data_IF_429488482972
#
_entry.id   IF_429488482972
#
_cell.length_a   1.000
_cell.length_b   1.000
_cell.length_c   1.000
_cell.angle_alpha   90.00
_cell.angle_beta   90.00
_cell.angle_gamma   90.00
#
_symmetry.space_group_name_H-M   'P 1'
#
loop_
_entity.id
_entity.type
_entity.pdbx_description
1 polymer ?
#
# COMPACT_ATOMS: atom_id res chain seq x y z
N UNK A 1 18.37 0.11 -2.26
CA UNK A 1 17.65 -0.58 -1.21
C UNK A 1 17.41 -0.08 -0.13
N UNK A 2 17.62 0.71 1.18
CA UNK A 2 17.42 1.14 2.10
C UNK A 2 15.55 2.07 1.92
N UNK A 3 15.95 2.73 0.71
CA UNK A 3 14.57 3.67 0.06
C UNK A 3 13.63 2.69 -0.09
N UNK A 4 13.43 1.91 -0.27
CA UNK A 4 12.56 0.67 -0.89
C UNK A 4 11.92 0.90 0.13
N UNK A 5 12.52 -0.04 1.21
CA UNK A 5 12.23 -0.65 2.83
C UNK A 5 12.20 0.45 3.68
N UNK A 6 12.36 2.27 3.32
CA UNK A 6 11.49 2.93 4.29
C UNK A 6 10.15 3.22 3.52
N UNK A 7 9.93 3.36 2.37
CA UNK A 7 9.32 3.51 1.34
C UNK A 7 7.78 2.61 1.48
N UNK A 8 8.25 1.30 1.95
CA UNK A 8 7.45 0.54 2.35
C UNK A 8 6.77 0.37 3.27
N UNK A 9 7.80 0.58 4.42
CA UNK A 9 7.36 1.05 5.62
C UNK A 9 6.34 1.83 6.45
N UNK A 10 6.72 2.91 5.40
CA UNK A 10 5.71 4.20 5.47
C UNK A 10 4.29 4.07 4.88
N UNK A 11 3.79 3.04 3.84
CA UNK A 11 2.44 2.42 3.63
C UNK A 11 2.23 1.59 4.82
N UNK A 12 2.75 1.04 5.61
CA UNK A 12 2.24 0.64 6.22
C UNK A 12 0.71 1.07 7.19
N UNK A 13 1.05 2.29 8.02
CA UNK A 13 -0.32 2.59 8.47
C UNK A 13 -1.71 2.60 7.52
N UNK A 14 -1.35 2.38 6.73
CA UNK A 14 -2.80 2.74 5.77
C UNK A 14 -2.83 0.90 5.70
N UNK A 15 -2.68 0.23 5.60
CA UNK A 15 -2.59 -1.24 5.64
C UNK A 15 -3.11 -1.34 6.37
N UNK A 16 -2.78 -1.23 7.88
CA UNK A 16 -3.05 -1.90 9.08
C UNK A 16 -3.94 -2.12 9.23
N UNK A 17 -5.57 -1.36 8.99
CA UNK A 17 -7.24 -1.46 9.09
C UNK A 17 -7.43 -2.98 8.61
N UNK A 18 -6.73 -2.78 7.13
CA UNK A 18 -7.41 -4.11 6.28
C UNK A 18 -6.60 -5.55 6.89
N UNK A 19 -5.20 -5.27 6.68
CA UNK A 19 -4.51 -6.40 7.66
C UNK A 19 -5.53 -6.90 9.03
N UNK A 20 -5.70 -6.04 9.75
CA UNK A 20 -6.54 -6.06 11.30
C UNK A 20 -7.96 -6.77 11.23
N UNK A 21 -8.57 -6.69 9.73
CA UNK A 21 -9.94 -6.83 9.61
C UNK A 21 -9.63 -7.80 9.13
N UNK A 22 -8.48 -8.52 7.88
CA UNK A 22 -8.12 -10.00 7.79
C UNK A 22 -7.82 -11.06 8.89
N UNK A 23 -7.27 -10.26 9.90
CA UNK A 23 -7.03 -11.14 11.14
C UNK A 23 -8.41 -11.58 11.88
N UNK A 24 -8.89 -10.58 12.15
CA UNK A 24 -10.30 -10.60 12.77
C UNK A 24 -11.18 -11.69 11.84
N UNK A 25 -11.16 -11.75 10.70
CA UNK A 25 -11.72 -12.53 10.13
C UNK A 25 -11.48 -14.22 9.90
N UNK A 26 -10.15 -14.41 9.92
CA UNK A 26 -9.62 -15.36 10.39
C UNK A 26 -9.77 -16.07 11.72
N UNK A 27 -9.70 -15.50 12.53
CA UNK A 27 -9.83 -15.58 14.03
C UNK A 27 -10.99 -15.89 13.92
N UNK A 28 -12.50 -15.52 13.78
CA UNK A 28 -13.85 -15.90 13.78
C UNK A 28 -13.74 -17.19 12.96
N UNK A 29 -13.72 -17.44 11.96
CA UNK A 29 -13.50 -18.84 10.52
C UNK A 29 -12.78 -19.75 11.73
N UNK A 30 -11.96 -19.19 12.06
CA UNK A 30 -11.04 -20.28 13.29
C UNK A 30 -11.87 -20.91 14.28
N UNK A 31 -12.45 -20.02 15.19
CA UNK A 31 -13.03 -20.95 15.88
C UNK A 31 -14.30 -21.37 15.60
N UNK A 32 -14.98 -20.88 14.72
CA UNK A 32 -15.83 -21.93 14.11
C UNK A 32 -15.50 -23.34 13.57
N UNK A 33 -14.70 -23.16 12.58
CA UNK A 33 -13.83 -24.30 12.17
C UNK A 33 -13.48 -24.89 12.94
N UNK A 34 -13.10 -24.44 13.96
CA UNK A 34 -12.45 -25.91 15.50
C UNK A 34 -13.47 -26.85 16.23
N UNK A 35 -14.88 -25.82 16.36
CA UNK A 35 -16.16 -25.82 16.70
C UNK A 35 -16.66 -27.03 16.25
N UNK A 36 -16.82 -26.92 14.47
CA UNK A 36 -17.47 -27.75 14.14
C UNK A 36 -17.24 -29.17 13.46
N UNK A 37 -15.36 -29.02 13.24
CA UNK A 37 -14.65 -30.13 12.51
C UNK A 37 -13.54 -30.30 13.39
N UNK A 38 -13.03 -29.88 14.79
CA UNK A 38 -12.21 -30.05 15.97
C UNK A 38 -12.06 -31.38 16.22
N UNK A 39 -13.27 -32.28 16.36
CA UNK A 39 -13.42 -34.02 16.83
C UNK A 39 -12.92 -34.79 15.95
N UNK A 40 -13.24 -34.72 14.62
CA UNK A 40 -13.05 -35.39 13.66
C UNK A 40 -12.03 -35.20 12.41
N UNK A 41 -11.66 -34.09 13.13
CA UNK A 41 -10.58 -33.54 12.04
C UNK A 41 -9.30 -32.61 13.06
N UNK A 42 -9.17 -33.47 14.05
CA UNK A 42 -7.97 -32.36 15.40
C UNK A 42 -6.97 -32.40 14.86
N UNK A 43 -6.13 -32.84 13.84
CA UNK A 43 -4.75 -32.53 13.16
C UNK A 43 -4.73 -31.15 12.21
N UNK A 44 -5.99 -30.97 12.24
CA UNK A 44 -6.39 -29.74 11.20
C UNK A 44 -6.96 -28.44 11.77
N UNK A 45 -7.97 -28.71 12.64
CA UNK A 45 -8.97 -28.31 13.51
C UNK A 45 -8.86 -28.63 14.79
N UNK A 46 -8.21 -29.03 15.91
CA UNK A 46 -7.86 -29.15 17.07
C UNK A 46 -7.56 -28.45 18.19
N UNK A 47 -7.43 -27.35 17.32
CA UNK A 47 -7.40 -25.92 18.05
C UNK A 47 -7.23 -24.72 17.17
N UNK A 48 -7.61 -23.53 17.88
CA UNK A 48 -7.82 -22.00 16.76
C UNK A 48 -7.12 -22.04 16.61
N UNK A 49 -5.18 -22.28 16.43
CA UNK A 49 -3.62 -22.10 15.76
C UNK A 49 -3.53 -23.15 14.59
N UNK A 50 -4.34 -24.02 14.76
CA UNK A 50 -4.22 -25.37 13.86
C UNK A 50 -5.06 -24.82 12.62
N UNK A 51 -6.48 -24.60 13.25
CA UNK A 51 -7.79 -24.13 12.66
C UNK A 51 -7.14 -22.80 11.70
N UNK A 52 -6.51 -22.12 12.44
CA UNK A 52 -5.83 -20.79 11.53
C UNK A 52 -4.66 -20.54 10.29
N UNK A 53 -4.10 -21.86 10.75
CA UNK A 53 -2.84 -22.40 10.04
C UNK A 53 -4.06 -23.20 8.62
N UNK A 54 -4.78 -24.06 8.79
CA UNK A 54 -5.33 -24.53 7.72
C UNK A 54 -6.55 -23.35 7.15
N UNK A 55 -6.80 -22.80 7.72
CA UNK A 55 -7.67 -21.83 6.63
C UNK A 55 -6.25 -20.84 5.97
N UNK A 56 -5.57 -20.38 6.83
CA UNK A 56 -4.38 -19.83 6.16
C UNK A 56 -3.79 -20.98 4.22
N UNK A 57 -3.37 -21.83 4.39
CA UNK A 57 -3.29 -22.76 3.55
C UNK A 57 -4.27 -22.73 2.45
N UNK A 58 -6.34 -22.65 3.16
CA UNK A 58 -6.91 -22.80 2.10
C UNK A 58 -7.43 -21.91 1.36
N UNK A 59 -6.58 -20.75 2.33
CA UNK A 59 -7.18 -19.28 1.37
C UNK A 59 -6.11 -18.60 0.53
N UNK A 60 -4.79 -19.29 0.68
CA UNK A 60 -3.31 -19.48 -0.69
C UNK A 60 -3.94 -20.25 -1.43
N UNK A 61 -4.94 -20.96 -2.01
CA UNK A 61 -5.97 -22.05 -2.69
C UNK A 61 -4.57 -23.17 -2.88
N UNK A 62 -4.06 -23.55 -1.80
CA UNK A 62 -2.94 -24.59 -2.38
C UNK A 62 -3.85 -25.91 -1.58
N UNK A 63 -4.30 -26.49 -2.53
CA UNK A 63 -4.78 -27.32 -2.16
C UNK A 63 -5.98 -27.83 -1.63
N UNK A 64 -6.91 -26.52 -1.50
CA UNK A 64 -7.82 -26.57 -0.58
C UNK A 64 -9.17 -26.88 -1.05
N UNK A 65 -9.35 -27.44 -2.05
CA UNK A 65 -10.34 -27.97 -2.35
C UNK A 65 -10.20 -29.40 -1.92
N UNK A 66 -9.31 -30.33 -2.68
CA UNK A 66 -8.51 -31.58 -2.65
C UNK A 66 -8.28 -32.25 -1.55
N UNK A 67 -7.66 -31.15 -0.87
CA UNK A 67 -6.95 -31.72 0.35
C UNK A 67 -7.19 -31.72 1.70
N UNK A 68 -8.58 -30.49 1.77
CA UNK A 68 -9.04 -29.93 3.04
C UNK A 68 -10.92 -30.11 2.68
N UNK A 69 -10.97 -29.31 1.94
CA UNK A 69 -12.91 -29.26 1.99
C UNK A 69 -13.48 -30.33 1.78
N UNK A 70 -12.28 -31.40 0.35
CA UNK A 70 -13.47 -32.73 0.27
C UNK A 70 -13.55 -33.70 1.44
N UNK A 71 -12.39 -33.91 2.15
CA UNK A 71 -12.07 -34.62 2.88
C UNK A 71 -12.74 -34.40 4.36
N UNK A 72 -13.05 -33.19 4.67
CA UNK A 72 -13.94 -32.77 5.42
C UNK A 72 -15.52 -32.95 4.98
N UNK A 73 -15.97 -32.70 3.56
CA UNK A 73 -17.49 -33.11 3.05
C UNK A 73 -17.76 -34.57 3.17
N UNK A 74 -16.66 -35.23 3.29
CA UNK A 74 -17.01 -36.84 2.84
C UNK A 74 -17.87 -37.04 4.52
N UNK A 75 -17.28 -36.56 5.78
CA UNK A 75 -17.88 -36.58 7.03
C UNK A 75 -19.24 -35.31 7.22
N UNK A 76 -19.15 -34.27 6.39
CA UNK A 76 -20.01 -33.28 6.74
C UNK A 76 -20.38 -32.64 5.35
N UNK A 77 -21.07 -32.82 4.87
CA UNK A 77 -21.37 -32.88 3.36
C UNK A 77 -21.69 -31.24 3.17
N UNK A 78 -22.18 -30.91 4.47
CA UNK A 78 -22.51 -28.63 4.06
C UNK A 78 -21.64 -28.45 4.02
N UNK A 79 -20.28 -29.07 4.52
CA UNK A 79 -18.98 -28.00 5.00
C UNK A 79 -18.54 -27.03 3.93
N UNK A 80 -19.15 -27.46 2.38
CA UNK A 80 -18.85 -26.57 1.31
C UNK A 80 -19.27 -24.98 2.03
N UNK A 81 -20.89 -24.86 2.54
CA UNK A 81 -21.44 -23.44 3.38
C UNK A 81 -20.64 -22.69 3.73
N UNK A 82 -19.46 -23.59 4.69
CA UNK A 82 -18.10 -22.83 5.51
C UNK A 82 -17.19 -22.34 4.64
N UNK A 83 -16.96 -23.66 3.72
CA UNK A 83 -15.09 -23.27 3.14
C UNK A 83 -15.44 -22.08 1.75
N UNK A 84 -16.54 -22.46 1.09
CA UNK A 84 -16.50 -21.08 0.10
C UNK A 84 -17.05 -19.80 0.30
N UNK A 85 -17.59 -19.52 1.29
CA UNK A 85 -18.03 -17.94 2.30
C UNK A 85 -16.43 -17.54 2.63
N UNK A 86 -16.02 -18.50 3.34
CA UNK A 86 -14.38 -18.32 3.86
C UNK A 86 -13.47 -17.42 2.82
N UNK A 87 -13.48 -18.30 1.69
CA UNK A 87 -12.31 -18.52 0.83
C UNK A 87 -13.00 -17.03 0.00
N UNK A 88 -13.96 -17.02 -0.49
CA UNK A 88 -14.44 -15.91 -0.72
C UNK A 88 -14.44 -14.47 -0.29
N UNK A 89 -14.63 -14.74 1.08
CA UNK A 89 -14.24 -13.40 2.13
C UNK A 89 -13.11 -12.79 1.94
N UNK A 90 -11.97 -14.36 2.67
CA UNK A 90 -10.71 -13.67 2.37
C UNK A 90 -9.98 -13.49 1.29
N UNK A 91 -10.14 -14.13 0.30
CA UNK A 91 -9.76 -13.92 -1.05
C UNK A 91 -10.28 -12.25 -1.05
N UNK A 92 -10.94 -12.14 -0.94
CA UNK A 92 -11.48 -10.82 -1.82
C UNK A 92 -10.99 -9.53 -0.99
N UNK A 93 -10.71 -9.86 0.38
CA UNK A 93 -9.67 -9.16 1.35
C UNK A 93 -8.59 -8.70 1.34
N UNK A 94 -8.10 -10.02 0.91
CA UNK A 94 -6.94 -9.84 0.54
C UNK A 94 -6.10 -8.90 -1.02
N UNK A 95 -7.11 -9.37 -2.02
CA UNK A 95 -6.86 -8.29 -3.37
C UNK A 95 -7.02 -7.05 -2.94
N UNK A 96 -8.33 -7.16 -1.82
CA UNK A 96 -8.49 -5.42 -1.71
C UNK A 96 -6.71 -5.04 -0.93
N UNK A 97 -6.08 -5.77 -0.22
CA UNK A 97 -4.85 -5.40 0.89
C UNK A 97 -4.05 -5.21 -0.73
N UNK A 98 -3.68 -6.06 -1.33
CA UNK A 98 -3.01 -5.95 -2.42
C UNK A 98 -3.14 -4.94 -3.41
N UNK A 99 -4.32 -3.87 -3.55
CA UNK A 99 -4.70 -2.86 -4.65
C UNK A 99 -4.50 -2.23 -3.86
N UNK A 100 -4.90 -1.67 -2.34
CA UNK A 100 -4.31 -0.93 -1.86
C UNK A 100 -2.58 -0.43 -1.54
N UNK A 101 -1.82 -1.59 -1.80
CA UNK A 101 -0.13 -1.27 -1.62
C UNK A 101 -0.08 -0.84 -3.13
N UNK A 102 -0.43 -1.62 -3.82
CA UNK A 102 -0.42 -0.73 -5.38
C UNK A 102 -0.56 0.60 -5.33
N UNK A 103 -1.87 1.26 -5.38
CA UNK A 103 -2.00 1.97 -5.27
C UNK A 103 -1.40 3.23 -4.31
N UNK A 104 -0.88 3.12 -3.02
CA UNK A 104 -0.33 3.78 -1.86
C UNK A 104 0.94 3.70 -2.50
N UNK A 105 1.90 2.60 -3.55
CA UNK A 105 3.14 2.91 -3.89
C UNK A 105 3.01 3.73 -5.47
N UNK A 106 1.75 3.78 -5.87
CA UNK A 106 1.58 4.66 -7.04
C UNK A 106 2.06 5.95 -6.59
N UNK A 107 0.92 6.58 -5.38
CA UNK A 107 0.54 7.73 -5.04
C UNK A 107 2.12 8.43 -4.38
N UNK A 108 3.17 7.51 -3.72
CA UNK A 108 4.36 7.79 -3.31
C UNK A 108 5.50 8.59 -4.60
N UNK A 109 4.92 7.47 -5.55
CA UNK A 109 6.26 7.93 -6.97
C UNK A 109 5.54 9.78 -7.45
N UNK A 110 4.16 9.44 -7.73
CA UNK A 110 3.55 10.16 -8.14
C UNK A 110 3.62 11.87 -7.11
N UNK A 111 4.07 11.70 -5.75
CA UNK A 111 4.24 12.73 -5.12
C UNK A 111 5.35 13.22 -5.08
N UNK A 112 6.72 12.22 -5.09
CA UNK A 112 8.19 12.16 -5.60
C UNK A 112 8.34 13.14 -6.78
N UNK A 113 7.60 12.78 -7.95
CA UNK A 113 7.95 13.44 -9.03
C UNK A 113 7.20 14.72 -9.37
N UNK A 114 6.08 15.07 -8.74
CA UNK A 114 5.77 16.41 -8.44
C UNK A 114 6.67 17.06 -7.56
N UNK A 115 6.62 17.21 -6.65
CA UNK A 115 8.14 17.82 -5.68
C UNK A 115 9.23 18.03 -6.67
N UNK A 116 10.07 17.06 -7.48
CA UNK A 116 11.02 17.51 -8.08
C UNK A 116 10.66 18.11 -9.22
N UNK A 117 9.46 18.51 -9.57
CA UNK A 117 8.73 19.14 -10.87
C UNK A 117 8.72 20.56 -10.51
N UNK A 118 8.33 20.69 -9.10
CA UNK A 118 8.21 21.63 -8.18
C UNK A 118 9.25 22.59 -8.03
N UNK A 119 9.78 21.87 -7.41
CA UNK A 119 11.65 22.48 -7.28
C UNK A 119 12.48 22.89 -8.39
N UNK A 120 12.31 21.95 -9.22
CA UNK A 120 12.94 22.51 -10.59
C UNK A 120 12.08 24.16 -11.02
N UNK A 121 11.16 24.06 -11.51
CA UNK A 121 10.24 25.30 -11.30
C UNK A 121 10.79 26.47 -10.76
N UNK A 122 10.57 25.96 -9.19
CA UNK A 122 11.07 27.46 -8.28
C UNK A 122 12.59 27.90 -8.34
N UNK A 123 13.56 26.71 -8.89
CA UNK A 123 15.18 27.06 -9.52
C UNK A 123 15.29 27.83 -10.82
N UNK A 124 14.18 27.69 -11.56
CA UNK A 124 14.23 28.13 -13.12
C UNK A 124 13.66 29.83 -12.56
N UNK A 125 12.51 29.73 -11.89
CA UNK A 125 11.86 31.08 -11.21
C UNK A 125 13.15 32.05 -10.71
N UNK A 126 13.73 31.65 -9.61
CA UNK A 126 14.64 32.43 -8.60
C UNK A 126 16.01 32.93 -10.19
N UNK A 127 16.24 32.12 -10.78
CA UNK A 127 17.52 31.97 -11.66
C UNK A 127 16.92 33.18 -12.93
N UNK A 128 15.54 33.49 -13.62
CA UNK A 128 14.77 34.59 -14.06
C UNK A 128 15.11 36.06 -13.46
N UNK A 129 14.43 35.45 -11.70
CA UNK A 129 14.37 36.87 -11.32
C UNK A 129 15.98 37.04 -10.71
N UNK A 130 17.11 36.54 -10.81
CA UNK A 130 18.48 37.01 -10.61
C UNK A 130 18.78 37.55 -11.85
N UNK A 131 18.82 36.84 -13.22
CA UNK A 131 19.07 37.07 -13.86
C UNK A 131 18.61 38.98 -14.61
N UNK A 132 17.00 39.18 -14.29
CA UNK A 132 16.54 39.87 -14.59
C UNK A 132 16.47 41.61 -13.51
N UNK A 133 17.02 41.25 -12.47
CA UNK A 133 17.99 41.94 -10.94
C UNK A 133 19.14 42.50 -11.90
N UNK A 134 19.77 41.51 -12.35
CA UNK A 134 21.14 42.14 -12.95
C UNK A 134 21.16 43.40 -14.39
N UNK A 135 20.42 42.98 -14.89
CA UNK A 135 19.67 43.50 -16.06
C UNK A 135 19.65 45.31 -15.61
N UNK A 136 18.60 45.29 -14.88
CA UNK A 136 17.92 46.63 -14.36
C UNK A 136 19.07 47.03 -13.63
N UNK A 137 19.74 46.74 -12.63
CA UNK A 137 21.43 47.27 -12.25
C UNK A 137 22.45 47.73 -13.40
N UNK A 138 22.06 47.20 -14.05
CA UNK A 138 23.30 47.35 -15.68
C UNK A 138 22.60 48.45 -16.33
N UNK A 139 21.18 48.35 -16.55
CA UNK A 139 20.92 49.96 -16.98
C UNK A 139 20.68 50.95 -16.21
N UNK A 140 20.41 50.71 -15.01
CA UNK A 140 20.26 51.67 -13.85
C UNK A 140 21.95 52.64 -13.81
N UNK A 141 22.96 51.81 -14.41
CA UNK A 141 24.45 52.10 -14.19
C UNK A 141 24.60 52.69 -15.50
N UNK A 142 24.41 52.44 -16.39
CA UNK A 142 24.29 53.07 -17.92
C UNK A 142 23.57 54.78 -17.94
N UNK A 143 22.69 54.69 -17.44
CA UNK A 143 21.34 56.06 -16.97
C UNK A 143 22.13 56.95 -16.11
N UNK A 144 23.24 56.58 -14.96
CA UNK A 144 23.82 57.38 -14.37
C UNK A 144 25.31 57.57 -15.19
N UNK A 145 25.82 56.89 -16.05
CA UNK A 145 27.02 57.53 -16.32
C UNK A 145 26.70 58.50 -17.50
N UNK A 146 24.93 58.28 -18.44
CA UNK A 146 24.89 59.16 -19.58
C UNK A 146 24.32 60.73 -18.67
N UNK A 147 23.92 60.44 -17.32
CA UNK A 147 23.06 61.63 -16.50
C UNK A 147 24.34 62.36 -16.51
N UNK A 148 25.45 62.17 -16.13
CA UNK A 148 26.96 62.57 -15.46
C UNK A 148 27.17 63.21 -16.41
N UNK A 149 27.58 62.62 -17.77
CA UNK A 149 28.06 63.03 -18.81
C UNK A 149 27.72 64.11 -19.68
N UNK A 150 25.62 64.42 -19.16
CA UNK A 150 25.14 65.22 -19.80
C UNK A 150 24.73 66.67 -18.97
N UNK A 151 25.16 66.79 -17.40
CA UNK A 151 25.28 67.15 -16.34
C UNK A 151 26.78 67.81 -16.79
N UNK A 152 27.62 67.76 -16.97
CA UNK A 152 28.91 68.57 -17.30
C UNK A 152 29.31 68.97 -18.56
N UNK A 153 27.92 69.34 -19.26
CA UNK A 153 28.15 70.22 -20.51
C UNK A 153 27.37 71.67 -20.38
#
# INVERSE_FOLDING_TARGET
>A
MRRVVSALLGALPGLGAIGLLLMLIYYVFSIIATDLFGDQFPAWFGSIGLSFYTLFQAMTLESWSMGISRPVMAQYPFAWLFFVPFILVATFTMLNLFIAIIVNAMQTFTEQDHAAEVALKDQATANKEQALREQLQAIHQELRLLREQVGSK
#
